data_IF_722986571490
#
_entry.id   IF_722986571490
#
_cell.length_a   1.000
_cell.length_b   1.000
_cell.length_c   1.000
_cell.angle_alpha   90.00
_cell.angle_beta   90.00
_cell.angle_gamma   90.00
#
_symmetry.space_group_name_H-M   'P 1'
#
loop_
_entity.id
_entity.type
_entity.pdbx_description
1 polymer ?
#
# COMPACT_ATOMS: atom_id res chain seq x y z
N UNK A 1 -2.31 -15.38 -24.30
CA UNK A 1 -1.58 -13.90 -23.57
C UNK A 1 -2.35 -13.11 -22.03
N UNK A 2 -1.17 -13.48 -20.93
CA UNK A 2 -2.30 -12.94 -19.78
C UNK A 2 -2.54 -11.49 -20.11
N UNK A 3 -3.62 -11.04 -19.48
CA UNK A 3 -4.40 -9.40 -19.80
C UNK A 3 -3.34 -8.75 -18.80
N UNK A 4 -2.43 -7.76 -19.05
CA UNK A 4 -2.11 -7.31 -17.73
C UNK A 4 -3.29 -6.40 -16.96
N UNK A 5 -2.62 -6.48 -15.21
CA UNK A 5 -3.80 -6.46 -14.23
C UNK A 5 -3.58 -4.97 -14.43
N UNK A 6 -4.87 -4.50 -14.18
CA UNK A 6 -5.63 -3.06 -14.10
C UNK A 6 -5.13 -2.35 -12.89
N UNK A 7 -4.88 -3.12 -11.61
CA UNK A 7 -4.01 -2.74 -10.65
C UNK A 7 -2.78 -1.76 -10.12
N UNK A 8 -2.86 -1.04 -9.40
CA UNK A 8 -1.50 -0.30 -9.84
C UNK A 8 -0.95 -1.52 -8.36
N UNK A 9 0.47 -1.82 -8.62
CA UNK A 9 1.24 -2.45 -7.98
C UNK A 9 2.04 -1.99 -6.55
N UNK A 10 2.59 -2.67 -6.09
CA UNK A 10 3.26 -2.69 -5.03
C UNK A 10 5.14 -1.93 -5.47
N UNK A 11 5.31 -0.97 -5.11
CA UNK A 11 6.22 -0.29 -6.07
C UNK A 11 7.35 -0.13 -4.63
N UNK A 12 8.81 -0.70 -4.93
CA UNK A 12 10.00 -0.25 -4.17
C UNK A 12 10.67 1.18 -4.34
N UNK A 13 10.42 1.76 -3.18
CA UNK A 13 10.96 3.07 -3.21
C UNK A 13 12.54 3.09 -2.95
N UNK A 14 12.96 2.43 -2.22
CA UNK A 14 14.59 2.25 -1.58
C UNK A 14 14.33 0.64 -1.16
N UNK A 15 15.82 0.04 -1.70
CA UNK A 15 16.26 -0.88 -1.12
C UNK A 15 18.07 -1.13 -0.62
N UNK A 16 18.33 -1.14 0.42
CA UNK A 16 19.44 -1.44 0.44
C UNK A 16 20.19 -2.98 0.92
N UNK A 17 20.95 -3.68 0.50
CA UNK A 17 20.97 -4.99 1.58
C UNK A 17 22.64 -5.05 1.13
N UNK A 18 23.46 -5.43 2.66
CA UNK A 18 25.16 -5.49 2.21
C UNK A 18 25.08 -6.91 1.79
N UNK A 19 25.83 -6.85 1.09
CA UNK A 19 26.47 -7.97 0.36
C UNK A 19 28.06 -8.52 0.64
N UNK A 20 28.57 -9.80 0.48
CA UNK A 20 29.74 -10.10 0.86
C UNK A 20 30.60 -9.17 0.43
N UNK A 21 30.81 -8.39 -0.90
CA UNK A 21 31.71 -7.84 -1.56
C UNK A 21 31.88 -6.37 -1.56
N UNK A 22 30.13 -5.81 -0.77
CA UNK A 22 29.54 -4.29 -0.43
C UNK A 22 29.95 -4.32 1.16
N UNK A 23 30.71 -4.26 2.00
CA UNK A 23 30.41 -4.13 3.33
C UNK A 23 29.88 -2.84 3.69
N UNK A 24 29.64 -1.99 3.01
CA UNK A 24 29.33 -0.81 3.41
C UNK A 24 27.45 -0.94 3.99
N UNK A 25 27.91 -0.96 5.17
CA UNK A 25 26.14 -0.75 5.95
C UNK A 25 25.86 0.60 6.23
N UNK A 26 24.30 0.34 6.30
CA UNK A 26 23.79 1.65 6.08
C UNK A 26 23.21 1.71 8.11
N UNK A 27 23.28 3.04 8.59
CA UNK A 27 22.84 3.39 10.05
C UNK A 27 21.67 3.59 9.82
N UNK A 28 21.36 3.14 11.36
CA UNK A 28 19.89 3.35 11.59
C UNK A 28 19.40 4.97 11.37
N UNK A 29 20.67 5.96 11.59
CA UNK A 29 20.31 7.64 11.39
C UNK A 29 19.71 7.48 9.80
N UNK A 30 20.86 7.01 9.05
CA UNK A 30 20.66 6.74 7.55
C UNK A 30 19.24 6.04 6.87
N UNK A 31 18.95 5.62 7.95
CA UNK A 31 17.83 4.79 7.39
C UNK A 31 16.57 5.78 8.23
N UNK A 32 16.56 6.31 8.63
CA UNK A 32 15.47 6.90 9.44
C UNK A 32 15.51 8.95 8.00
N UNK A 33 16.53 9.44 7.82
CA UNK A 33 16.88 10.16 6.81
C UNK A 33 16.53 9.59 5.23
N UNK A 34 16.50 8.70 4.94
CA UNK A 34 15.70 7.85 3.84
C UNK A 34 14.11 8.06 3.95
N UNK A 35 13.90 7.40 4.84
CA UNK A 35 12.05 6.69 5.31
C UNK A 35 12.05 8.41 5.35
N UNK A 36 12.11 9.58 5.76
CA UNK A 36 11.89 11.07 6.01
C UNK A 36 12.00 12.04 4.50
N UNK A 37 12.99 11.57 4.01
CA UNK A 37 12.51 11.88 2.35
C UNK A 37 11.55 11.50 1.56
N UNK A 38 11.51 10.17 1.93
CA UNK A 38 10.65 9.14 0.60
C UNK A 38 9.02 9.84 1.23
N UNK A 39 8.74 10.03 2.44
CA UNK A 39 7.87 10.36 3.00
C UNK A 39 7.11 12.19 2.71
N UNK A 40 8.43 12.57 2.45
CA UNK A 40 8.19 13.93 2.45
C UNK A 40 7.79 13.73 0.55
N UNK A 41 8.47 13.25 -0.18
CA UNK A 41 8.04 12.95 -1.59
C UNK A 41 6.61 12.45 -1.92
N UNK A 42 6.45 11.39 -1.16
CA UNK A 42 5.34 11.05 -1.08
C UNK A 42 3.79 11.96 -0.62
N UNK A 43 3.60 12.73 0.34
CA UNK A 43 3.10 13.83 0.51
C UNK A 43 1.81 13.02 1.16
N UNK A 44 2.15 11.69 2.03
CA UNK A 44 0.90 11.21 3.00
C UNK A 44 -0.64 11.76 3.61
N UNK A 45 -1.64 12.23 2.61
CA UNK A 45 -2.22 12.30 3.18
C UNK A 45 -3.56 11.10 4.08
N UNK A 46 -4.51 11.61 5.40
CA UNK A 46 -5.10 10.54 5.57
C UNK A 46 -7.31 11.57 5.70
N UNK A 47 -7.30 10.77 4.60
CA UNK A 47 -8.87 11.56 4.44
C UNK A 47 -10.03 10.87 5.43
N UNK A 48 -10.94 11.04 6.00
CA UNK A 48 -12.05 10.47 6.61
C UNK A 48 -13.42 10.03 5.43
N UNK A 49 -13.45 8.72 4.98
CA UNK A 49 -14.28 8.68 3.48
C UNK A 49 -15.47 7.69 4.17
N UNK A 50 -16.89 7.94 3.59
CA UNK A 50 -18.01 7.70 3.83
C UNK A 50 -17.64 6.36 2.24
N UNK A 51 -18.02 5.03 2.44
CA UNK A 51 -17.89 4.01 1.60
C UNK A 51 -18.80 4.50 0.79
N UNK A 52 -20.19 5.03 0.70
CA UNK A 52 -20.94 5.13 -0.20
C UNK A 52 -21.05 6.48 -1.45
N UNK A 53 -19.77 7.53 -0.79
CA UNK A 53 -19.26 7.97 -1.89
C UNK A 53 -18.22 7.29 -2.49
N UNK A 54 -17.75 6.04 -2.33
CA UNK A 54 -16.84 5.65 -3.32
C UNK A 54 -17.29 5.05 -4.90
N UNK A 55 -16.83 5.60 -5.58
CA UNK A 55 -17.11 4.65 -6.87
C UNK A 55 -16.08 4.07 -7.90
N UNK A 56 -15.85 2.99 -8.36
CA UNK A 56 -14.97 2.83 -9.15
C UNK A 56 -15.05 2.91 -10.87
N UNK A 57 -14.13 2.87 -11.40
CA UNK A 57 -13.88 3.32 -12.60
C UNK A 57 -12.63 2.81 -13.07
N UNK A 58 -12.79 3.38 -14.75
CA UNK A 58 -11.13 2.90 -15.17
C UNK A 58 -10.67 4.47 -16.21
N UNK A 59 -9.39 4.50 -16.22
CA UNK A 59 -8.88 5.59 -16.67
C UNK A 59 -7.59 4.89 -17.98
N UNK A 60 -7.27 5.60 -18.81
CA UNK A 60 -6.76 5.17 -20.10
C UNK A 60 -5.35 5.95 -19.57
N UNK A 61 -4.54 4.80 -19.75
CA UNK A 61 -2.90 5.11 -19.40
C UNK A 61 -2.39 6.32 -20.49
N UNK A 62 -1.57 6.92 -20.97
CA UNK A 62 -0.69 7.60 -21.85
C UNK A 62 -0.83 7.10 -23.05
N UNK A 63 -0.10 6.24 -22.94
CA UNK A 63 -0.26 5.11 -24.23
C UNK A 63 -1.22 4.48 -24.69
N UNK A 64 -2.55 4.92 -24.05
CA UNK A 64 -3.59 4.52 -24.82
C UNK A 64 -4.47 2.85 -25.04
N UNK A 65 -2.98 2.08 -24.59
CA UNK A 65 -3.36 0.36 -24.91
C UNK A 65 -4.08 0.20 -23.43
N UNK A 66 -3.75 0.30 -22.46
CA UNK A 66 -4.01 -0.21 -21.45
C UNK A 66 -4.64 1.04 -20.23
N UNK A 67 -5.44 0.24 -19.51
CA UNK A 67 -6.29 0.79 -18.51
C UNK A 67 -5.88 0.79 -17.03
N UNK A 68 -6.00 1.38 -16.11
CA UNK A 68 -5.89 1.29 -14.76
C UNK A 68 -7.11 1.68 -13.85
N UNK A 69 -8.17 1.27 -12.92
CA UNK A 69 -8.42 1.45 -11.65
C UNK A 69 -8.26 2.44 -11.11
N UNK A 70 -9.60 3.17 -11.09
CA UNK A 70 -9.54 4.67 -10.27
C UNK A 70 -11.02 4.45 -8.96
N UNK A 71 -10.75 4.86 -8.44
CA UNK A 71 -11.71 5.20 -7.28
C UNK A 71 -12.10 6.98 -7.35
N UNK A 72 -13.71 7.19 -7.87
CA UNK A 72 -13.92 8.63 -7.82
C UNK A 72 -14.42 8.77 -6.43
N UNK A 73 -13.60 9.90 -5.55
CA UNK A 73 -14.07 9.99 -4.25
C UNK A 73 -14.49 11.88 -4.18
N UNK A 74 -15.65 11.70 -3.78
CA UNK A 74 -16.00 13.21 -3.97
C UNK A 74 -15.39 14.33 -5.40
N UNK A 75 -16.09 13.32 -6.21
CA UNK A 75 -15.99 14.25 -7.62
C UNK A 75 -14.39 13.81 -7.94
N UNK A 76 -13.47 13.32 -7.11
CA UNK A 76 -12.00 13.56 -7.57
C UNK A 76 -11.56 12.14 -7.81
N UNK A 77 -11.03 11.80 -8.92
CA UNK A 77 -10.61 10.43 -9.61
C UNK A 77 -9.10 10.09 -9.08
N UNK A 78 -8.89 9.10 -8.58
CA UNK A 78 -7.80 8.76 -7.73
C UNK A 78 -7.04 7.15 -7.95
N UNK A 79 -6.53 6.91 -9.30
CA UNK A 79 -5.82 5.32 -9.03
C UNK A 79 -5.20 5.00 -8.05
N UNK A 80 -6.05 3.55 -7.66
CA UNK A 80 -6.02 2.46 -6.77
C UNK A 80 -4.85 0.96 -6.89
N UNK A 81 -4.31 1.15 -5.57
CA UNK A 81 -3.55 0.07 -5.58
C UNK A 81 -4.38 -1.24 -5.26
N UNK A 82 -4.14 -2.64 -5.59
CA UNK A 82 -4.31 -3.67 -5.60
C UNK A 82 -4.94 -3.95 -4.04
N UNK A 83 -4.14 -3.25 -3.29
CA UNK A 83 -3.94 -3.63 -1.68
C UNK A 83 -5.51 -2.59 -1.07
N UNK A 84 -5.56 -1.36 -1.35
CA UNK A 84 -6.20 -0.54 -0.93
C UNK A 84 -7.87 -1.06 -1.31
N UNK A 85 -7.95 -1.63 -2.89
CA UNK A 85 -8.99 -1.89 -3.43
C UNK A 85 -9.33 -3.31 -2.56
N UNK A 86 -8.47 -4.19 -2.27
CA UNK A 86 -8.98 -5.86 -1.15
C UNK A 86 -9.06 -4.99 -0.04
N UNK A 87 -8.71 -3.99 1.18
CA UNK A 87 -8.68 -3.16 2.03
C UNK A 87 -10.36 -3.00 1.71
N UNK A 88 -10.37 -2.18 1.01
CA UNK A 88 -12.39 -1.34 0.87
C UNK A 88 -13.56 -2.50 0.66
N UNK A 89 -13.16 -3.59 -0.05
CA UNK A 89 -13.85 -4.49 -0.20
C UNK A 89 -14.15 -5.64 1.01
N UNK A 90 -13.05 -5.69 1.75
CA UNK A 90 -13.02 -6.89 2.41
C UNK A 90 -13.15 -5.77 3.85
N UNK A 91 -13.42 -4.62 3.94
CA UNK A 91 -14.50 -4.12 5.24
C UNK A 91 -15.59 -4.21 4.60
N UNK A 92 -16.21 -4.07 3.60
CA UNK A 92 -17.55 -4.22 3.25
C UNK A 92 -18.19 -5.24 3.13
N UNK A 93 -17.66 -6.44 2.76
CA UNK A 93 -17.87 -7.88 2.83
C UNK A 93 -17.40 -8.64 3.34
N UNK A 94 -16.55 -8.62 4.01
CA UNK A 94 -15.58 -9.48 4.30
C UNK A 94 -14.45 -9.94 3.37
N UNK A 95 -13.29 -10.42 3.67
CA UNK A 95 -12.42 -10.79 3.10
C UNK A 95 -12.09 -12.08 2.14
N UNK A 96 -13.61 -13.10 2.42
CA UNK A 96 -13.40 -14.26 1.58
C UNK A 96 -14.43 -13.93 0.52
N UNK A 97 -15.22 -12.64 0.00
CA UNK A 97 -15.76 -12.09 -0.83
C UNK A 97 -14.89 -11.10 -1.57
N UNK A 98 -14.18 -10.45 -1.01
CA UNK A 98 -13.14 -9.22 -1.71
C UNK A 98 -12.70 -9.61 -2.38
N UNK A 99 -12.09 -11.33 -3.05
CA UNK A 99 -11.25 -11.55 -4.43
C UNK A 99 -12.48 -12.00 -5.22
N UNK A 100 -13.51 -12.00 -4.86
CA UNK A 100 -14.32 -12.26 -6.32
C UNK A 100 -15.23 -10.90 -6.55
N UNK A 101 -15.13 -10.12 -5.74
CA UNK A 101 -15.13 -8.60 -6.25
C UNK A 101 -14.40 -7.72 -6.86
N UNK A 102 -13.14 -7.79 -6.21
CA UNK A 102 -11.88 -7.82 -7.17
C UNK A 102 -11.57 -8.66 -8.76
N UNK A 103 -12.08 -9.60 -8.58
CA UNK A 103 -11.98 -10.40 -9.86
C UNK A 103 -12.92 -9.56 -11.03
N UNK A 104 -14.17 -9.42 -10.89
CA UNK A 104 -15.21 -9.12 -11.19
C UNK A 104 -15.13 -7.63 -11.67
N UNK A 105 -14.25 -6.54 -10.67
CA UNK A 105 -13.52 -5.54 -11.14
C UNK A 105 -12.73 -5.65 -12.25
N UNK A 106 -11.57 -6.56 -11.92
CA UNK A 106 -10.77 -7.02 -12.89
C UNK A 106 -10.84 -7.22 -14.29
N UNK A 107 -12.33 -7.56 -14.53
CA UNK A 107 -12.29 -8.28 -15.68
C UNK A 107 -13.58 -6.69 -16.63
N UNK A 108 -13.04 -5.83 -16.43
CA UNK A 108 -13.46 -4.61 -17.10
C UNK A 108 -13.65 -4.72 -18.74
N UNK A 109 -13.19 -5.54 -19.71
CA UNK A 109 -13.68 -5.88 -20.93
C UNK A 109 -15.15 -6.26 -20.87
N UNK A 110 -15.20 -7.01 -19.67
CA UNK A 110 -16.99 -7.91 -20.18
C UNK A 110 -17.90 -6.42 -19.66
N UNK A 111 -18.84 -6.78 -20.43
CA UNK A 111 -20.14 -5.79 -20.46
C UNK A 111 -21.26 -7.17 -20.66
N UNK A 112 -22.14 -6.54 -19.87
CA UNK A 112 -23.16 -7.77 -19.45
C UNK A 112 -24.37 -6.77 -19.82
N UNK A 113 -25.35 -7.66 -20.77
CA UNK A 113 -26.78 -6.91 -21.04
C UNK A 113 -27.51 -7.54 -20.69
N UNK A 114 -28.42 -6.41 -20.06
CA UNK A 114 -29.91 -6.91 -19.25
C UNK A 114 -30.59 -6.31 -20.28
N UNK A 115 -31.62 -6.69 -21.27
CA UNK A 115 -32.28 -6.10 -21.82
C UNK A 115 -31.85 -5.15 -22.73
N UNK A 116 -32.24 -3.75 -22.57
CA UNK A 116 -31.90 -3.01 -23.43
C UNK A 116 -30.30 -2.24 -22.49
N UNK A 117 -30.11 -2.13 -21.38
CA UNK A 117 -29.18 -1.88 -20.75
C UNK A 117 -27.85 -2.54 -20.89
N UNK A 118 -26.74 -2.24 -21.18
CA UNK A 118 -25.38 -2.30 -20.72
C UNK A 118 -24.85 -1.91 -19.21
N UNK A 119 -24.36 -2.97 -18.97
CA UNK A 119 -23.24 -2.93 -17.62
C UNK A 119 -22.10 -2.97 -17.49
N UNK A 120 -21.18 -2.38 -17.28
CA UNK A 120 -19.67 -2.33 -17.28
C UNK A 120 -19.50 -3.62 -15.75
N UNK A 121 -18.14 -4.61 -15.78
CA UNK A 121 -18.03 -4.64 -14.01
C UNK A 121 -17.64 -3.41 -13.28
N UNK A 122 -17.59 -2.58 -13.47
CA UNK A 122 -17.64 -1.72 -12.59
C UNK A 122 -18.71 -0.76 -12.06
N UNK A 123 -19.80 -0.75 -12.93
CA UNK A 123 -21.27 -0.94 -12.80
C UNK A 123 -21.72 -1.82 -11.33
N UNK A 124 -21.64 -2.81 -12.15
CA UNK A 124 -21.99 -4.06 -11.10
C UNK A 124 -20.79 -4.18 -9.54
N UNK A 125 -19.99 -3.50 -9.59
CA UNK A 125 -19.01 -3.02 -8.25
C UNK A 125 -19.75 -2.41 -7.93
N UNK A 126 -19.94 -1.17 -7.90
CA UNK A 126 -20.14 0.10 -7.46
C UNK A 126 -21.98 -0.39 -6.97
N UNK A 127 -22.35 -0.79 -8.01
CA UNK A 127 -23.87 -0.85 -7.13
C UNK A 127 -23.93 -2.09 -6.17
N UNK A 128 -23.28 -3.11 -5.77
CA UNK A 128 -22.44 -4.24 -4.90
C UNK A 128 -22.22 -3.14 -3.37
N UNK A 129 -20.78 -2.78 -4.18
CA UNK A 129 -20.73 -1.73 -3.01
C UNK A 129 -21.62 -0.48 -1.83
N UNK A 130 -22.53 0.18 -3.03
CA UNK A 130 -23.40 0.80 -2.49
C UNK A 130 -24.85 0.01 -1.53
N UNK A 131 -24.66 -0.88 -2.42
CA UNK A 131 -25.94 -1.72 -1.33
C UNK A 131 -24.94 -2.18 0.06
N UNK A 132 -23.76 -2.84 0.27
CA UNK A 132 -23.01 -3.03 1.62
C UNK A 132 -23.07 -1.99 2.39
N UNK A 133 -22.52 -0.53 2.03
CA UNK A 133 -22.55 0.88 2.59
C UNK A 133 -23.66 1.12 3.41
N UNK A 134 -24.99 1.13 2.67
CA UNK A 134 -26.03 0.93 3.24
C UNK A 134 -26.13 0.92 4.68
N UNK A 135 -25.47 -0.24 4.62
CA UNK A 135 -25.47 -0.75 6.09
C UNK A 135 -23.58 -0.71 7.16
N UNK A 136 -23.30 0.27 6.14
CA UNK A 136 -21.80 0.51 7.00
C UNK A 136 -21.93 1.95 7.41
N UNK A 137 -21.74 1.98 8.86
CA UNK A 137 -22.57 3.53 9.59
C UNK A 137 -20.92 4.02 9.78
N UNK A 138 -19.77 3.27 9.86
CA UNK A 138 -18.29 3.70 10.29
C UNK A 138 -17.22 4.96 9.08
N UNK A 139 -16.98 5.70 8.90
CA UNK A 139 -16.01 6.76 8.09
C UNK A 139 -15.17 5.35 7.99
N UNK A 140 -14.59 5.56 6.46
CA UNK A 140 -13.23 4.78 6.72
C UNK A 140 -11.98 5.54 6.93
N UNK A 141 -10.90 5.63 6.95
CA UNK A 141 -9.47 6.25 6.96
C UNK A 141 -9.08 5.79 5.29
N UNK A 142 -8.91 6.60 4.83
CA UNK A 142 -8.06 6.75 3.14
C UNK A 142 -6.79 7.36 3.17
N UNK A 143 -5.78 6.54 2.98
CA UNK A 143 -4.87 7.17 2.80
C UNK A 143 -4.12 6.82 1.20
N UNK A 144 -3.48 8.73 1.25
CA UNK A 144 -3.65 8.76 -0.43
C UNK A 144 -1.62 8.82 -0.42
N UNK A 145 -1.08 8.49 -1.06
CA UNK A 145 0.29 9.19 -1.38
C UNK A 145 0.39 9.69 -3.04
N UNK A 146 1.30 11.13 -3.35
CA UNK A 146 1.98 10.97 -4.65
C UNK A 146 2.21 9.63 -5.24
N UNK A 147 2.20 9.41 -6.40
CA UNK A 147 2.80 8.80 -7.42
C UNK A 147 3.05 9.01 -8.54
N UNK A 148 4.00 8.78 -9.18
CA UNK A 148 4.44 9.44 -10.85
C UNK A 148 3.60 8.37 -11.46
N UNK A 149 2.65 8.74 -12.33
CA UNK A 149 1.87 7.99 -13.00
C UNK A 149 2.05 8.25 -14.67
N UNK A 150 2.75 7.91 -15.48
CA UNK A 150 2.82 8.40 -16.66
C UNK A 150 3.49 9.68 -17.28
N UNK A 151 4.85 10.28 -16.02
CA UNK A 151 5.00 11.24 -15.86
C UNK A 151 5.00 12.30 -15.03
N UNK A 152 2.98 11.96 -14.89
CA UNK A 152 2.89 13.24 -13.97
C UNK A 152 2.49 12.52 -12.29
N UNK A 153 3.26 13.47 -11.26
CA UNK A 153 2.09 13.37 -10.25
C UNK A 153 1.08 13.19 -9.93
N UNK A 154 0.38 12.35 -9.38
CA UNK A 154 -0.54 11.68 -9.05
C UNK A 154 -0.86 11.42 -7.87
N UNK A 155 -2.27 11.93 -7.11
CA UNK A 155 -2.41 11.52 -6.12
C UNK A 155 -3.27 9.52 -6.13
N UNK A 156 -2.75 8.75 -5.86
CA UNK A 156 -3.18 7.44 -5.42
C UNK A 156 -3.78 6.71 -3.91
N UNK A 157 -4.56 6.47 -4.56
CA UNK A 157 -4.88 5.84 -3.06
C UNK A 157 -4.25 4.40 -2.77
N UNK A 158 -3.66 4.48 -1.92
CA UNK A 158 -3.13 2.88 -1.42
C UNK A 158 -3.46 2.16 -0.05
N UNK A 159 -4.47 3.48 0.77
CA UNK A 159 -4.89 1.91 1.74
C UNK A 159 -6.30 2.82 2.63
N UNK A 160 -6.95 1.54 2.92
CA UNK A 160 -8.43 1.80 3.51
C UNK A 160 -8.03 0.91 4.73
N UNK A 161 -8.58 1.37 5.88
CA UNK A 161 -8.66 1.32 6.99
C UNK A 161 -9.93 1.33 7.46
N UNK A 162 -10.45 0.92 8.77
CA UNK A 162 -11.60 1.36 9.65
C UNK A 162 -11.41 2.71 10.09
N UNK A 163 -11.93 3.35 11.09
CA UNK A 163 -11.84 4.46 11.48
C UNK A 163 -11.11 5.03 12.86
N UNK A 164 -11.04 3.62 13.63
CA UNK A 164 -9.85 3.51 14.61
C UNK A 164 -8.85 3.19 14.17
N UNK A 165 -8.39 2.89 13.01
CA UNK A 165 -7.09 3.14 12.66
C UNK A 165 -6.18 3.87 12.45
N UNK A 166 -4.85 3.78 12.96
CA UNK A 166 -3.88 5.09 12.98
C UNK A 166 -2.97 4.85 12.06
N UNK A 167 -2.68 5.41 11.41
CA UNK A 167 -1.05 5.57 9.99
C UNK A 167 0.33 6.07 10.92
N UNK A 168 1.28 5.14 11.32
CA UNK A 168 2.47 5.58 11.31
C UNK A 168 3.48 5.93 10.32
N UNK A 169 4.16 6.87 10.11
CA UNK A 169 4.96 7.45 9.26
C UNK A 169 6.45 6.18 9.62
N UNK A 170 6.95 5.77 8.79
CA UNK A 170 8.39 5.05 8.45
C UNK A 170 9.31 5.35 9.62
N UNK A 171 9.76 6.68 9.25
CA UNK A 171 10.33 7.93 10.00
C UNK A 171 10.12 7.35 11.71
N UNK A 172 9.01 7.78 11.84
CA UNK A 172 8.67 7.97 13.62
C UNK A 172 8.67 6.35 13.95
N UNK A 173 8.60 5.30 13.18
CA UNK A 173 8.87 3.59 13.49
C UNK A 173 10.55 3.71 14.12
N UNK A 174 10.84 4.24 13.29
CA UNK A 174 12.49 3.88 13.05
C UNK A 174 13.02 5.10 14.29
N UNK A 175 12.73 6.06 14.45
CA UNK A 175 13.06 7.09 15.42
C UNK A 175 12.73 6.23 16.87
N UNK A 176 11.36 5.77 17.32
CA UNK A 176 10.94 5.35 18.38
C UNK A 176 11.67 3.71 18.71
N UNK A 177 12.48 3.60 17.18
CA UNK A 177 13.77 2.03 18.16
C UNK A 177 14.87 2.93 18.10
N UNK A 178 15.50 4.04 18.28
CA UNK A 178 16.31 4.53 18.42
C UNK A 178 16.34 4.43 20.17
N UNK A 179 15.50 4.00 21.12
CA UNK A 179 15.09 4.11 22.31
C UNK A 179 15.98 2.72 22.78
N UNK A 180 16.13 1.53 21.37
CA UNK A 180 16.65 0.72 22.09
C UNK A 180 18.31 -0.01 21.01
N UNK A 181 17.65 1.01 19.89
CA UNK A 181 19.35 0.69 19.40
C UNK A 181 20.27 1.98 18.80
N UNK A 182 20.94 2.48 19.34
CA UNK A 182 21.72 3.79 18.89
C UNK A 182 21.22 3.91 17.44
N UNK A 183 21.51 5.40 16.87
CA UNK A 183 21.53 5.58 15.78
C UNK A 183 22.49 5.69 15.02
N UNK A 184 23.94 4.88 15.36
CA UNK A 184 25.08 4.69 14.60
C UNK A 184 24.86 2.93 14.26
N UNK A 185 23.74 2.39 14.86
CA UNK A 185 24.05 0.74 14.57
C UNK A 185 24.06 0.80 13.47
N UNK A 186 24.08 -0.39 12.79
CA UNK A 186 24.47 -0.92 11.55
C UNK A 186 23.36 -2.30 10.84
N UNK A 187 22.75 -0.97 9.41
CA UNK A 187 21.64 -1.91 9.23
C UNK A 187 22.19 -2.36 7.93
N UNK A 188 21.82 -3.92 7.76
CA UNK A 188 22.27 -4.88 7.11
C UNK A 188 21.62 -5.27 5.78
N UNK A 189 20.10 -5.04 5.99
CA UNK A 189 18.90 -5.14 5.07
C UNK A 189 17.44 -4.08 5.38
N UNK A 190 17.55 -2.81 4.28
CA UNK A 190 16.78 -1.97 4.27
C UNK A 190 16.19 -1.83 3.56
N UNK A 191 14.40 -2.16 3.37
CA UNK A 191 13.49 -2.23 2.46
C UNK A 191 12.33 -0.95 2.49
N UNK A 192 12.18 -0.15 1.85
CA UNK A 192 11.04 0.26 1.67
C UNK A 192 9.93 0.50 0.41
N UNK A 193 9.07 -0.16 0.82
CA UNK A 193 7.64 -0.10 -0.68
C UNK A 193 7.01 1.29 -0.14
N UNK A 194 5.97 1.76 -1.42
CA UNK A 194 4.76 2.15 -1.03
C UNK A 194 3.60 1.89 0.15
N UNK A 195 3.83 0.51 0.55
CA UNK A 195 3.04 -0.09 1.42
C UNK A 195 3.70 -0.73 3.26
N UNK A 196 5.08 -0.80 3.34
CA UNK A 196 5.70 -1.40 4.13
C UNK A 196 7.09 -1.32 4.13
N UNK A 197 7.39 -1.26 4.83
CA UNK A 197 8.56 -1.22 5.17
C UNK A 197 9.73 -2.74 5.92
N UNK A 198 10.77 -2.81 5.87
CA UNK A 198 11.17 -3.81 6.25
C UNK A 198 12.80 -3.22 6.43
N UNK A 199 13.15 -3.85 7.60
CA UNK A 199 14.85 -3.63 8.13
C UNK A 199 15.34 -4.44 9.01
N UNK A 200 16.76 -4.83 8.82
CA UNK A 200 17.22 -5.96 10.15
C UNK A 200 18.76 -5.45 10.39
N UNK A 201 19.20 -5.44 11.91
CA UNK A 201 19.80 -4.38 12.61
C UNK A 201 20.92 -5.81 12.69
N UNK A 202 22.23 -5.05 12.06
CA UNK A 202 23.48 -6.16 13.01
C UNK A 202 23.52 -5.81 14.71
N UNK A 203 23.67 -7.04 14.89
CA UNK A 203 23.67 -7.48 16.20
C UNK A 203 24.57 -7.73 16.95
N UNK A 204 25.65 -7.48 17.79
CA UNK A 204 27.01 -8.00 17.42
C UNK A 204 26.70 -9.19 19.03
N UNK A 205 28.02 -10.14 18.10
CA UNK A 205 27.50 -11.70 18.84
C UNK A 205 27.60 -11.68 20.41
N UNK A 206 26.60 -12.53 20.77
CA UNK A 206 26.36 -13.16 22.26
C UNK A 206 27.41 -13.82 22.43
N UNK A 207 28.32 -13.75 23.05
CA UNK A 207 28.91 -15.15 23.74
C UNK A 207 28.48 -16.09 24.43
N UNK A 208 27.94 -16.81 24.36
CA UNK A 208 27.32 -17.85 24.96
C UNK A 208 28.24 -18.81 25.12
N UNK A 209 28.88 -18.72 27.00
CA UNK A 209 29.89 -19.90 27.24
C UNK A 209 31.00 -19.75 26.22
N UNK A 210 31.73 -20.63 25.57
CA UNK A 210 32.90 -20.64 25.03
C UNK A 210 32.71 -20.58 23.40
N UNK A 211 31.58 -20.15 23.14
CA UNK A 211 30.89 -20.51 21.65
C UNK A 211 30.61 -18.99 21.02
N UNK A 212 30.54 -18.78 20.35
CA UNK A 212 30.49 -17.39 19.65
C UNK A 212 28.55 -17.60 18.87
N UNK A 213 28.12 -17.43 19.32
CA UNK A 213 26.59 -17.41 18.92
C UNK A 213 26.14 -16.11 17.95
N UNK A 214 26.14 -16.01 17.22
CA UNK A 214 25.40 -15.01 15.89
C UNK A 214 24.46 -14.80 16.06
N UNK A 215 23.85 -13.60 16.90
CA UNK A 215 22.10 -13.23 16.74
C UNK A 215 22.25 -12.29 15.69
N UNK A 216 21.55 -12.79 14.38
CA UNK A 216 20.60 -11.96 13.65
C UNK A 216 19.53 -11.35 14.07
N UNK A 217 19.36 -10.16 14.83
CA UNK A 217 17.85 -10.04 15.09
C UNK A 217 17.34 -10.00 13.62
N UNK A 218 16.12 -10.16 13.25
CA UNK A 218 15.13 -9.57 12.23
C UNK A 218 13.73 -9.03 12.80
N UNK A 219 13.97 -8.04 12.70
CA UNK A 219 12.84 -7.18 13.07
C UNK A 219 12.35 -6.63 11.91
N UNK A 220 11.16 -7.49 11.34
CA UNK A 220 10.25 -7.17 10.38
C UNK A 220 8.95 -6.85 11.04
N UNK A 221 9.06 -5.10 10.46
CA UNK A 221 7.56 -4.81 10.92
C UNK A 221 6.73 -4.42 9.77
N UNK A 222 6.05 -5.32 9.33
CA UNK A 222 5.26 -4.73 7.99
C UNK A 222 4.02 -4.22 8.83
N UNK A 223 3.83 -2.91 8.45
CA UNK A 223 2.63 -1.94 8.48
C UNK A 223 1.66 -2.78 7.58
N UNK A 224 0.80 -3.93 7.91
CA UNK A 224 -0.52 -4.34 7.25
C UNK A 224 -1.49 -3.85 7.81
N UNK A 225 -1.99 -2.62 7.95
CA UNK A 225 -3.18 -2.28 7.75
C UNK A 225 -4.11 -3.67 7.81
N UNK A 226 -4.02 -4.22 8.68
CA UNK A 226 -5.43 -5.30 8.88
C UNK A 226 -6.48 -4.68 9.35
#
# INVERSE_FOLDING_TARGET
MVKPSPWLHTSTLFSHKTTEEEPATMTLGECISVAEGIEAQQNWQTVPVEPCKVKFGFKKRANNKTRYVVATIDGVPMPVTKSAGVQLISHLYGPAKAAAVLETISAFDTTLKFKDVEFTACDVANLAIRFASIQAKERMKFRTAMRNIDGTPTPVLESVNGSRHQFFKHSDMLKAMCSAYPEHSEVVDFLVTDQSMRFRIAQEPVVVGREVAICQGTNSLTGHGS
#
